data_IF_421769891517
#
_entry.id   IF_421769891517
#
_cell.length_a   1.000
_cell.length_b   1.000
_cell.length_c   1.000
_cell.angle_alpha   90.00
_cell.angle_beta   90.00
_cell.angle_gamma   90.00
#
_symmetry.space_group_name_H-M   'P 1'
#
loop_
_entity.id
_entity.type
_entity.pdbx_description
1 polymer ?
#
# COMPACT_ATOMS: atom_id res chain seq x y z
N UNK A 1 -35.94 10.51 -6.53
CA UNK A 1 -34.12 10.81 -6.38
C UNK A 1 -34.23 11.62 -5.87
N UNK A 2 -32.92 11.74 -5.37
CA UNK A 2 -32.35 12.34 -3.96
C UNK A 2 -30.97 13.01 -3.63
N UNK A 3 -30.42 13.23 -3.45
CA UNK A 3 -29.00 13.88 -2.77
C UNK A 3 -28.19 12.91 -2.14
N UNK A 4 -27.15 12.47 -2.35
CA UNK A 4 -25.89 11.78 -1.63
C UNK A 4 -24.70 13.12 -1.02
N UNK A 5 -24.56 13.18 0.11
CA UNK A 5 -23.69 13.65 1.14
C UNK A 5 -22.78 13.16 1.65
N UNK A 6 -21.08 13.86 1.43
CA UNK A 6 -20.61 13.36 2.05
C UNK A 6 -20.37 14.07 3.40
N UNK A 7 -20.10 13.73 4.41
CA UNK A 7 -19.38 14.37 5.82
C UNK A 7 -17.93 13.86 5.95
N UNK A 8 -17.10 14.63 6.42
CA UNK A 8 -15.96 14.51 7.10
C UNK A 8 -15.80 14.59 8.51
N UNK A 9 -15.57 13.64 8.79
CA UNK A 9 -15.03 13.19 10.38
C UNK A 9 -14.18 13.69 11.03
N UNK A 10 -14.21 13.78 12.81
CA UNK A 10 -12.72 13.39 13.03
C UNK A 10 -12.02 12.39 12.72
N UNK A 11 -10.60 12.45 13.12
CA UNK A 11 -9.11 11.56 13.15
C UNK A 11 -9.73 10.88 11.36
N UNK A 12 -9.99 11.72 10.46
CA UNK A 12 -9.79 11.16 9.19
C UNK A 12 -10.49 10.30 8.48
N UNK A 13 -11.95 10.25 9.46
CA UNK A 13 -13.15 9.40 9.00
C UNK A 13 -13.67 10.55 8.19
N UNK A 14 -14.97 9.54 7.49
CA UNK A 14 -15.53 9.85 6.48
C UNK A 14 -17.36 9.22 6.36
N UNK A 15 -18.17 10.16 6.17
CA UNK A 15 -19.48 9.17 6.06
C UNK A 15 -20.05 9.72 4.79
N UNK A 16 -20.15 8.78 4.15
CA UNK A 16 -21.37 9.14 2.66
C UNK A 16 -23.23 8.78 3.22
N UNK A 17 -23.87 9.28 3.10
CA UNK A 17 -25.33 9.31 3.11
C UNK A 17 -26.26 9.62 2.21
N UNK A 18 -27.23 9.07 1.60
CA UNK A 18 -28.17 9.54 0.70
C UNK A 18 -29.47 10.07 1.64
N UNK A 19 -30.12 11.24 0.87
CA UNK A 19 -31.52 11.83 1.53
C UNK A 19 -32.10 12.26 0.19
N UNK A 20 -33.73 12.05 0.55
CA UNK A 20 -34.36 12.34 -0.71
C UNK A 20 -35.22 13.85 -0.26
N UNK A 21 -34.94 14.05 1.06
CA UNK A 21 -35.54 15.54 1.58
C UNK A 21 -34.54 16.64 1.89
N UNK A 22 -33.75 16.41 0.99
CA UNK A 22 -32.71 17.58 1.07
C UNK A 22 -31.48 17.71 1.93
N UNK A 23 -30.28 17.51 2.15
CA UNK A 23 -29.17 17.98 2.70
C UNK A 23 -29.28 19.21 3.85
N UNK A 24 -29.95 19.81 3.32
CA UNK A 24 -29.91 20.98 4.03
C UNK A 24 -30.69 20.67 5.81
N UNK A 25 -31.72 19.88 5.43
CA UNK A 25 -32.57 19.12 6.70
C UNK A 25 -31.42 18.94 7.37
N UNK A 26 -30.63 17.87 6.48
CA UNK A 26 -29.64 16.96 7.74
C UNK A 26 -29.11 17.98 8.32
N UNK A 27 -28.06 18.88 7.53
CA UNK A 27 -27.51 19.91 8.35
C UNK A 27 -27.94 20.63 9.25
N UNK A 28 -29.64 21.30 9.10
CA UNK A 28 -30.47 21.78 10.28
C UNK A 28 -30.49 20.81 11.20
N UNK A 29 -30.82 19.92 11.12
CA UNK A 29 -30.64 18.65 12.35
C UNK A 29 -29.26 18.71 13.07
N UNK A 30 -28.30 18.53 12.15
CA UNK A 30 -27.03 18.99 12.49
C UNK A 30 -26.63 19.90 13.71
N UNK A 31 -27.27 21.34 13.15
CA UNK A 31 -26.65 22.66 13.50
C UNK A 31 -27.56 22.19 15.30
N UNK A 32 -28.92 21.61 15.35
CA UNK A 32 -29.75 22.01 16.37
C UNK A 32 -29.21 20.95 17.55
N UNK A 33 -27.82 20.91 17.36
CA UNK A 33 -27.31 19.92 18.52
C UNK A 33 -28.44 18.57 18.89
N UNK A 34 -28.67 18.38 17.92
CA UNK A 34 -30.15 17.56 18.38
C UNK A 34 -29.57 15.87 18.50
N UNK A 35 -29.45 15.11 18.93
CA UNK A 35 -29.10 13.62 18.81
C UNK A 35 -29.39 13.09 17.61
N UNK A 36 -28.40 12.90 16.98
CA UNK A 36 -28.44 12.83 15.58
C UNK A 36 -28.97 11.31 15.63
N UNK A 37 -29.75 11.07 15.38
CA UNK A 37 -30.58 9.85 15.04
C UNK A 37 -29.96 9.03 13.87
N UNK A 38 -28.73 9.95 12.97
CA UNK A 38 -28.11 8.98 12.10
C UNK A 38 -26.94 7.86 12.49
N UNK A 39 -26.58 7.23 11.50
CA UNK A 39 -25.65 6.31 11.94
C UNK A 39 -24.93 6.36 12.78
N UNK A 40 -24.55 4.57 13.71
CA UNK A 40 -23.99 4.63 14.68
C UNK A 40 -22.24 4.93 14.18
N UNK A 41 -21.79 5.04 13.49
CA UNK A 41 -20.76 5.52 13.08
C UNK A 41 -20.24 7.23 12.98
N UNK A 42 -21.38 8.14 12.81
CA UNK A 42 -21.02 9.73 13.16
C UNK A 42 -21.23 10.13 14.68
N UNK A 43 -21.93 9.37 15.80
CA UNK A 43 -21.81 9.18 16.76
C UNK A 43 -20.49 8.73 17.17
N UNK A 44 -19.87 7.49 16.80
CA UNK A 44 -18.30 7.22 17.35
C UNK A 44 -17.07 8.22 17.14
N UNK A 45 -17.52 8.89 15.85
CA UNK A 45 -16.89 9.96 15.33
C UNK A 45 -17.33 11.20 14.76
N UNK A 46 -17.69 11.93 15.90
CA UNK A 46 -18.54 13.47 15.60
C UNK A 46 -17.47 14.10 14.43
N UNK A 47 -17.72 15.14 13.73
CA UNK A 47 -17.37 16.24 12.84
C UNK A 47 -16.21 17.20 14.06
N UNK A 48 -15.30 17.83 13.76
CA UNK A 48 -14.68 18.94 14.33
C UNK A 48 -15.73 20.20 14.79
N UNK A 49 -15.81 20.08 13.43
CA UNK A 49 -16.95 21.89 12.91
C UNK A 49 -18.33 21.00 12.06
N UNK A 50 -19.29 21.49 12.77
CA UNK A 50 -20.60 21.11 11.34
C UNK A 50 -20.85 21.75 10.43
N UNK A 51 -20.19 22.59 10.48
CA UNK A 51 -20.72 24.28 9.12
C UNK A 51 -19.61 23.52 8.38
N UNK A 52 -18.28 22.87 8.39
CA UNK A 52 -17.36 22.94 7.69
C UNK A 52 -17.23 21.02 7.38
N UNK A 53 -18.44 20.13 8.34
CA UNK A 53 -18.42 19.01 7.61
C UNK A 53 -18.70 18.57 6.72
N UNK A 54 -19.44 19.10 6.12
CA UNK A 54 -20.24 18.59 4.73
C UNK A 54 -19.18 19.03 3.85
N UNK A 55 -18.11 18.04 2.88
CA UNK A 55 -17.49 18.20 2.16
C UNK A 55 -17.86 18.05 0.72
N UNK A 56 -18.36 17.19 0.45
CA UNK A 56 -19.19 17.15 -0.68
C UNK A 56 -20.64 17.02 -0.72
N UNK A 57 -21.60 17.29 -2.15
CA UNK A 57 -22.69 17.30 -1.94
C UNK A 57 -23.39 17.10 -3.81
N UNK A 58 -24.23 15.97 -4.31
CA UNK A 58 -24.29 15.82 -5.17
C UNK A 58 -26.05 16.22 -5.36
N UNK A 59 -25.91 16.54 -7.20
CA UNK A 59 -27.38 16.96 -7.79
C UNK A 59 -28.69 16.03 -6.95
N UNK A 60 -29.60 16.41 -7.09
CA UNK A 60 -30.48 15.67 -6.56
C UNK A 60 -31.43 14.36 -7.11
N UNK A 61 -30.42 14.10 -8.39
CA UNK A 61 -30.91 13.23 -9.14
C UNK A 61 -30.63 11.72 -8.99
N UNK A 62 -29.93 11.66 -7.70
CA UNK A 62 -28.91 10.15 -7.51
C UNK A 62 -30.44 9.52 -6.86
N UNK A 63 -29.35 8.51 -6.69
CA UNK A 63 -30.48 7.10 -6.60
C UNK A 63 -29.41 6.14 -4.99
N UNK A 64 -29.68 5.51 -4.65
CA UNK A 64 -29.29 4.37 -2.98
C UNK A 64 -28.11 3.67 -4.12
N UNK A 65 -28.36 3.20 -5.29
CA UNK A 65 -27.30 2.46 -5.94
C UNK A 65 -25.33 3.43 -6.28
N UNK A 66 -26.00 5.31 -6.40
CA UNK A 66 -25.01 6.33 -6.31
C UNK A 66 -24.75 6.08 -5.44
N UNK A 67 -25.38 5.94 -3.91
CA UNK A 67 -24.56 6.29 -2.77
C UNK A 67 -23.82 5.25 -2.60
N UNK A 68 -23.53 3.99 -2.99
CA UNK A 68 -22.69 2.84 -2.80
C UNK A 68 -21.72 2.69 -3.50
N UNK A 69 -22.05 3.27 -4.71
CA UNK A 69 -20.74 3.77 -5.61
C UNK A 69 -19.93 4.66 -5.27
N UNK A 70 -20.36 5.93 -4.54
CA UNK A 70 -19.59 7.20 -4.21
C UNK A 70 -18.96 6.81 -2.91
N UNK A 71 -19.51 5.42 -2.04
CA UNK A 71 -19.14 5.01 -0.91
C UNK A 71 -17.60 4.10 -1.02
N UNK A 72 -18.13 3.33 -1.90
CA UNK A 72 -16.71 2.15 -2.83
C UNK A 72 -15.33 3.27 -3.16
N UNK A 73 -15.76 4.48 -4.00
CA UNK A 73 -14.86 5.34 -4.61
C UNK A 73 -13.74 6.33 -3.24
N UNK A 74 -14.72 6.29 -2.58
CA UNK A 74 -14.15 7.41 -1.30
C UNK A 74 -13.54 6.10 -0.50
N UNK A 75 -14.06 5.05 -0.67
CA UNK A 75 -12.92 3.66 0.61
C UNK A 75 -12.06 3.82 -0.57
N UNK A 76 -11.92 4.01 -1.91
CA UNK A 76 -10.62 3.23 -2.34
C UNK A 76 -9.62 4.60 -2.26
N UNK A 77 -9.82 5.43 -2.00
CA UNK A 77 -9.16 7.17 -1.68
C UNK A 77 -8.62 7.24 -0.46
N UNK A 78 -9.38 6.91 0.76
CA UNK A 78 -9.12 7.28 2.31
C UNK A 78 -9.34 5.99 2.95
N UNK A 79 -9.43 4.77 2.24
CA UNK A 79 -9.43 3.48 2.89
C UNK A 79 -10.64 3.06 3.16
N UNK A 80 -10.86 1.45 3.11
CA UNK A 80 -12.09 1.04 3.80
C UNK A 80 -12.51 1.42 5.01
N UNK A 81 -11.44 1.50 5.73
CA UNK A 81 -11.57 1.29 7.12
C UNK A 81 -11.62 2.99 7.45
N UNK A 82 -11.85 3.70 7.05
CA UNK A 82 -11.74 5.15 7.04
C UNK A 82 -13.39 5.69 6.80
N UNK A 83 -13.97 4.82 5.41
CA UNK A 83 -15.42 5.66 5.23
C UNK A 83 -16.41 4.54 5.66
N UNK A 84 -17.74 4.76 5.40
CA UNK A 84 -18.59 4.35 5.70
C UNK A 84 -19.69 4.68 4.90
N UNK A 85 -21.00 4.37 4.87
CA UNK A 85 -22.27 4.92 3.57
C UNK A 85 -23.03 3.46 3.22
N UNK A 86 -23.97 4.11 2.93
CA UNK A 86 -24.84 3.17 2.15
C UNK A 86 -24.76 1.60 3.10
N UNK A 87 -25.10 0.37 2.33
CA UNK A 87 -25.13 -1.23 3.15
C UNK A 87 -23.63 -1.06 3.79
N UNK A 88 -22.70 -0.50 3.98
CA UNK A 88 -21.27 -0.32 4.81
C UNK A 88 -21.65 0.20 5.86
N UNK A 89 -22.71 1.05 6.22
CA UNK A 89 -22.66 1.75 7.62
C UNK A 89 -22.50 0.71 8.71
N UNK A 90 -21.80 -0.46 9.19
CA UNK A 90 -21.56 -0.95 10.16
C UNK A 90 -20.58 -0.45 11.10
N UNK A 91 -20.56 -0.26 12.52
CA UNK A 91 -18.93 0.33 12.85
C UNK A 91 -18.07 -0.65 13.14
N UNK A 92 -18.53 -2.09 13.02
CA UNK A 92 -17.61 -2.70 13.14
C UNK A 92 -17.72 -4.28 11.61
N UNK A 93 -16.58 -3.80 10.86
CA UNK A 93 -16.91 -4.56 9.82
C UNK A 93 -16.50 -6.04 9.76
N UNK A 94 -16.94 -6.73 9.18
CA UNK A 94 -16.47 -8.10 9.18
C UNK A 94 -14.87 -8.55 8.53
N UNK A 95 -13.76 -8.95 8.46
CA UNK A 95 -12.60 -9.02 7.79
C UNK A 95 -12.71 -9.20 6.77
N UNK A 96 -14.28 -10.37 6.68
CA UNK A 96 -14.61 -10.62 5.03
C UNK A 96 -15.07 -10.06 3.78
N UNK A 97 -15.89 -9.31 4.66
CA UNK A 97 -16.38 -8.33 4.00
C UNK A 97 -15.41 -7.26 3.45
N UNK A 98 -14.33 -7.00 4.57
CA UNK A 98 -13.30 -6.03 3.92
C UNK A 98 -12.10 -6.33 2.75
N UNK A 99 -12.29 -7.90 2.41
CA UNK A 99 -11.47 -8.28 2.00
C UNK A 99 -11.95 -8.24 0.93
N UNK A 100 -13.27 -8.48 0.44
CA UNK A 100 -14.60 -8.55 -0.68
C UNK A 100 -14.28 -7.31 -1.40
N UNK A 101 -14.62 -6.31 -0.07
CA UNK A 101 -14.06 -4.51 -0.63
C UNK A 101 -12.61 -4.50 -1.33
N UNK A 102 -11.88 -4.57 -0.70
CA UNK A 102 -10.43 -4.37 -1.14
C UNK A 102 -10.04 -5.38 -2.53
N UNK A 103 -10.74 -6.36 -2.56
CA UNK A 103 -10.68 -7.19 -4.27
C UNK A 103 -11.86 -6.46 -5.70
N UNK A 104 -12.94 -5.76 -5.03
CA UNK A 104 -13.64 -4.63 -5.69
C UNK A 104 -13.03 -3.77 -5.81
N UNK A 105 -12.42 -2.94 -4.98
CA UNK A 105 -11.68 -1.73 -5.49
C UNK A 105 -10.71 -1.70 -6.04
N UNK A 106 -9.90 -3.07 -5.91
CA UNK A 106 -8.45 -3.63 -6.84
C UNK A 106 -9.16 -4.12 -8.43
N UNK A 107 -10.16 -4.41 -8.72
CA UNK A 107 -10.86 -4.80 -9.79
C UNK A 107 -11.04 -3.67 -10.94
N UNK A 108 -11.84 -2.57 -10.12
CA UNK A 108 -12.15 -1.70 -10.88
C UNK A 108 -11.07 0.10 -10.86
N UNK A 109 -9.94 -0.57 -9.99
CA UNK A 109 -8.83 0.75 -10.33
C UNK A 109 -8.58 0.01 -11.53
N UNK A 110 -8.19 0.94 -12.90
CA UNK A 110 -7.56 0.47 -13.96
C UNK A 110 -6.12 -0.30 -13.96
N UNK A 111 -6.10 -0.94 -14.73
CA UNK A 111 -4.72 -1.36 -14.90
C UNK A 111 -3.59 -0.88 -15.02
N UNK A 112 -2.59 -0.50 -14.33
CA UNK A 112 -1.50 0.77 -14.45
C UNK A 112 -0.86 -0.09 -15.51
N UNK A 113 -0.63 0.09 -16.53
CA UNK A 113 0.01 -0.24 -17.67
C UNK A 113 -0.09 -1.24 -18.71
N UNK A 114 -1.35 -1.16 -19.25
CA UNK A 114 -2.08 -1.46 -20.26
C UNK A 114 -1.40 -0.97 -21.48
N UNK A 115 -0.26 -0.61 -21.76
CA UNK A 115 0.60 -0.31 -23.10
C UNK A 115 0.63 -1.26 -23.97
N UNK A 116 0.10 -1.02 -24.93
CA UNK A 116 0.07 -1.49 -26.71
C UNK A 116 1.32 -2.13 -26.91
N UNK A 117 0.93 -3.41 -27.01
CA UNK A 117 1.91 -4.49 -27.01
C UNK A 117 2.53 -4.40 -28.10
N UNK A 118 2.29 -3.59 -29.11
CA UNK A 118 2.40 -3.25 -30.84
C UNK A 118 3.65 -1.69 -30.69
N UNK A 119 3.31 -1.01 -29.98
CA UNK A 119 4.27 0.58 -30.00
C UNK A 119 4.49 1.15 -28.22
N UNK A 120 4.06 0.21 -27.25
CA UNK A 120 4.50 0.37 -25.94
C UNK A 120 3.67 1.57 -25.53
N UNK A 121 2.65 2.49 -26.37
CA UNK A 121 1.99 4.03 -26.11
C UNK A 121 0.64 3.09 -25.07
N UNK A 122 0.22 4.36 -23.83
CA UNK A 122 -1.33 3.36 -23.43
C UNK A 122 -2.32 4.03 -23.76
N UNK A 123 -2.11 4.75 -24.69
CA UNK A 123 -3.89 5.83 -25.28
C UNK A 123 -4.79 4.94 -25.92
N UNK A 124 -3.95 3.55 -26.47
CA UNK A 124 -4.61 2.94 -27.00
C UNK A 124 -4.59 0.97 -27.09
N UNK A 125 -5.17 -0.18 -27.65
CA UNK A 125 -4.77 -1.26 -27.59
C UNK A 125 -4.61 -1.91 -29.16
N UNK A 126 -3.94 -2.98 -29.01
CA UNK A 126 -2.95 -3.06 -30.46
C UNK A 126 -4.07 -3.76 -31.69
N UNK A 127 -5.58 -3.68 -31.28
CA UNK A 127 -6.09 -3.64 -32.78
C UNK A 127 -6.32 -2.19 -33.12
N UNK A 128 -6.22 -1.12 -31.92
CA UNK A 128 -6.75 -0.04 -32.98
C UNK A 128 -4.77 0.47 -33.28
N UNK A 129 -4.08 0.09 -32.84
CA UNK A 129 -2.56 0.60 -33.20
C UNK A 129 -2.28 1.24 -34.67
N UNK A 130 -2.16 2.46 -34.88
CA UNK A 130 -1.86 3.23 -36.15
C UNK A 130 -0.13 3.93 -36.01
N UNK A 131 0.27 3.07 -34.89
CA UNK A 131 1.96 4.08 -34.77
C UNK A 131 2.50 3.05 -35.81
N UNK A 132 3.35 3.99 -36.63
CA UNK A 132 4.76 3.41 -37.22
C UNK A 132 5.75 3.13 -36.55
N UNK A 133 5.93 3.85 -35.43
CA UNK A 133 7.08 3.49 -34.44
C UNK A 133 6.72 3.46 -32.73
N UNK A 134 7.55 2.96 -32.67
CA UNK A 134 7.34 2.84 -30.37
C UNK A 134 7.63 3.58 -30.18
N UNK A 135 7.56 3.98 -28.66
CA UNK A 135 8.08 4.73 -27.59
C UNK A 135 9.49 5.03 -27.51
N UNK A 136 10.07 3.48 -27.95
CA UNK A 136 11.83 4.23 -27.93
C UNK A 136 12.22 5.08 -29.54
N UNK A 137 11.18 5.09 -30.25
CA UNK A 137 11.80 5.99 -31.72
C UNK A 137 12.26 4.35 -32.85
N UNK A 138 11.92 2.90 -32.74
CA UNK A 138 11.82 1.84 -33.06
C UNK A 138 10.88 1.90 -34.40
N UNK A 139 11.48 2.12 -35.51
CA UNK A 139 10.21 1.82 -36.44
C UNK A 139 9.66 0.14 -36.91
N UNK A 140 8.11 0.35 -36.80
CA UNK A 140 7.47 -1.17 -36.76
C UNK A 140 7.52 -1.43 -38.20
N UNK A 141 8.43 -2.71 -38.41
CA UNK A 141 8.59 -3.20 -39.75
C UNK A 141 7.71 -4.09 -40.60
N UNK A 142 6.46 -5.23 -39.16
CA UNK A 142 5.62 -5.86 -39.80
C UNK A 142 4.27 -5.78 -39.06
N UNK A 143 3.64 -6.66 -39.37
CA UNK A 143 2.29 -6.61 -38.77
C UNK A 143 2.43 -7.55 -37.51
N UNK A 144 3.37 -8.75 -37.41
CA UNK A 144 3.91 -9.62 -36.45
C UNK A 144 4.45 -8.89 -34.72
N UNK A 145 4.74 -7.18 -35.41
CA UNK A 145 6.03 -6.75 -34.38
C UNK A 145 5.39 -6.81 -32.76
N UNK A 146 6.05 -7.38 -32.30
CA UNK A 146 5.82 -6.54 -30.47
C UNK A 146 6.96 -6.06 -29.46
N UNK A 147 6.24 -4.80 -29.01
CA UNK A 147 7.42 -4.00 -28.59
C UNK A 147 7.94 -4.53 -27.27
N UNK A 148 9.24 -5.06 -27.54
CA UNK A 148 9.96 -5.39 -25.97
C UNK A 148 10.67 -3.78 -25.71
N UNK A 149 10.25 -3.82 -24.15
CA UNK A 149 10.87 -1.78 -23.74
C UNK A 149 12.38 -2.79 -23.65
N UNK A 150 12.83 -2.02 -23.82
CA UNK A 150 14.53 -1.84 -23.46
C UNK A 150 14.73 -1.97 -21.75
N UNK A 151 14.40 -3.27 -21.26
CA UNK A 151 14.60 -3.40 -20.14
C UNK A 151 15.75 -2.68 -19.45
N UNK A 152 16.26 -1.57 -18.68
CA UNK A 152 17.09 -1.00 -17.69
C UNK A 152 17.97 -2.10 -17.29
N UNK A 153 19.27 -2.31 -17.47
CA UNK A 153 19.56 -3.64 -16.66
C UNK A 153 19.88 -3.55 -15.51
N UNK A 154 18.97 -4.91 -14.59
CA UNK A 154 19.03 -4.90 -13.79
C UNK A 154 20.60 -5.18 -12.57
N UNK A 155 20.68 -3.76 -12.13
CA UNK A 155 22.15 -3.57 -11.60
C UNK A 155 22.04 -4.97 -10.39
N UNK A 156 23.69 -5.64 -11.06
CA UNK A 156 23.86 -6.77 -10.66
C UNK A 156 23.75 -6.85 -9.29
N UNK A 157 23.21 -7.87 -8.41
CA UNK A 157 23.21 -8.15 -7.06
C UNK A 157 24.88 -7.50 -6.41
N UNK A 158 25.05 -6.66 -5.54
CA UNK A 158 26.10 -6.43 -4.93
C UNK A 158 26.82 -7.07 -4.24
N UNK A 159 27.66 -8.01 -4.66
CA UNK A 159 28.46 -9.24 -4.19
C UNK A 159 28.08 -9.20 -2.65
N UNK A 160 28.04 -9.64 -1.66
CA UNK A 160 28.22 -9.19 0.02
C UNK A 160 29.60 -9.47 0.07
N UNK A 161 30.41 -8.34 0.75
CA UNK A 161 31.78 -8.79 1.09
C UNK A 161 31.35 -9.95 2.17
N UNK A 162 32.53 -10.60 2.13
CA UNK A 162 32.75 -11.78 2.79
C UNK A 162 33.47 -11.22 4.05
N UNK A 163 33.08 -11.44 5.29
CA UNK A 163 33.43 -10.78 6.67
C UNK A 163 34.90 -11.35 6.95
N UNK A 164 35.34 -10.47 6.79
CA UNK A 164 37.29 -10.36 7.17
C UNK A 164 37.42 -11.73 8.84
N UNK A 165 37.40 -12.54 8.65
CA UNK A 165 38.30 -13.59 10.03
C UNK A 165 38.97 -12.95 10.84
N UNK A 166 38.48 -12.71 11.95
CA UNK A 166 39.62 -12.62 13.16
C UNK A 166 40.88 -13.21 13.14
N UNK A 167 41.68 -12.63 13.15
CA UNK A 167 43.27 -13.46 13.94
C UNK A 167 42.99 -13.88 14.69
N UNK A 168 43.95 -14.97 14.86
CA UNK A 168 44.07 -15.84 16.04
C UNK A 168 44.69 -14.94 17.26
N UNK A 169 44.47 -15.29 18.10
CA UNK A 169 44.55 -14.40 19.54
C UNK A 169 45.70 -14.91 20.45
N UNK A 170 46.54 -16.67 19.58
CA UNK A 170 47.78 -16.97 20.51
C UNK A 170 49.14 -16.91 19.86
N UNK A 171 49.98 -17.36 20.62
CA UNK A 171 51.22 -16.97 20.61
C UNK A 171 51.95 -17.94 20.46
N UNK A 172 52.97 -18.25 19.85
CA UNK A 172 53.82 -19.28 18.62
C UNK A 172 54.50 -20.54 19.82
N UNK A 173 55.03 -20.11 20.91
CA UNK A 173 55.70 -20.28 21.83
C UNK A 173 55.09 -20.18 23.28
N UNK A 174 54.18 -21.45 23.98
CA UNK A 174 53.19 -21.30 24.97
C UNK A 174 52.78 -19.92 25.62
N UNK A 175 52.55 -18.63 24.81
CA UNK A 175 52.61 -17.19 25.43
C UNK A 175 53.59 -16.22 25.39
N UNK A 176 54.96 -17.07 25.16
CA UNK A 176 55.65 -15.78 25.32
C UNK A 176 56.57 -15.60 24.03
N UNK A 177 56.27 -16.34 22.81
CA UNK A 177 56.20 -15.92 21.15
C UNK A 177 55.70 -14.99 20.80
N UNK A 178 56.53 -14.30 19.24
CA UNK A 178 55.00 -14.40 18.73
C UNK A 178 53.74 -14.67 18.56
N UNK A 179 53.01 -13.49 17.67
CA UNK A 179 51.78 -13.85 18.06
C UNK A 179 51.07 -14.77 16.34
N UNK A 180 50.20 -15.24 16.62
CA UNK A 180 49.77 -16.41 15.16
C UNK A 180 49.50 -15.59 14.05
N UNK A 181 49.88 -16.13 12.80
CA UNK A 181 49.30 -15.55 11.68
C UNK A 181 47.82 -16.40 11.90
N UNK A 182 47.61 -17.47 12.02
CA UNK A 182 46.73 -18.62 11.55
C UNK A 182 45.60 -17.12 11.49
N UNK A 183 44.14 -17.11 11.24
CA UNK A 183 43.35 -17.16 11.35
C UNK A 183 42.31 -18.06 11.98
N UNK A 184 41.40 -17.18 13.31
CA UNK A 184 40.58 -18.19 14.71
C UNK A 184 39.43 -18.82 13.47
N UNK A 185 39.55 -20.00 14.47
CA UNK A 185 38.63 -21.09 13.90
C UNK A 185 37.10 -20.12 14.08
N UNK A 186 35.76 -20.85 13.44
CA UNK A 186 34.38 -20.70 13.97
C UNK A 186 34.02 -20.75 15.37
N UNK A 187 33.48 -19.58 15.64
CA UNK A 187 33.47 -19.58 16.99
C UNK A 187 34.32 -19.73 18.55
N UNK A 188 35.71 -19.88 18.48
CA UNK A 188 36.89 -19.39 18.85
C UNK A 188 37.92 -18.45 18.38
N UNK A 189 38.65 -17.67 19.28
CA UNK A 189 39.45 -16.69 19.30
C UNK A 189 40.73 -17.51 18.44
N UNK A 190 40.73 -18.47 18.99
CA UNK A 190 42.28 -19.41 18.72
C UNK A 190 42.07 -20.41 16.93
N UNK A 191 43.06 -20.04 16.46
CA UNK A 191 43.21 -20.87 15.28
C UNK A 191 43.30 -22.50 15.80
N UNK A 192 42.85 -23.11 14.65
CA UNK A 192 42.86 -24.64 14.75
C UNK A 192 44.10 -25.25 15.64
N UNK A 193 45.21 -24.70 15.61
CA UNK A 193 46.86 -25.07 16.72
C UNK A 193 46.14 -24.84 18.11
N UNK A 194 45.74 -23.43 18.04
CA UNK A 194 45.76 -22.83 20.02
C UNK A 194 44.71 -23.46 20.42
N UNK A 195 43.50 -23.88 19.65
CA UNK A 195 42.05 -23.77 19.81
C UNK A 195 42.05 -25.02 21.45
N UNK A 196 43.04 -26.29 21.29
CA UNK A 196 42.83 -27.28 22.07
C UNK A 196 43.37 -26.84 23.39
N UNK A 197 44.55 -25.40 23.60
CA UNK A 197 45.06 -25.18 24.74
C UNK A 197 44.11 -24.26 25.33
N UNK A 198 43.04 -23.46 24.46
CA UNK A 198 42.23 -22.21 25.20
C UNK A 198 40.90 -22.81 25.38
N UNK A 199 40.00 -23.47 26.11
CA UNK A 199 38.43 -23.67 26.48
C UNK A 199 37.73 -22.49 25.69
N UNK A 200 36.75 -22.96 24.58
CA UNK A 200 36.07 -21.87 23.87
C UNK A 200 34.71 -21.79 24.96
N UNK A 201 34.90 -20.06 25.25
CA UNK A 201 33.95 -19.51 26.00
C UNK A 201 32.82 -20.10 25.11
N UNK A 202 31.79 -20.46 26.62
CA UNK A 202 30.19 -20.93 26.36
C UNK A 202 29.71 -19.59 26.25
N UNK A 203 28.74 -19.44 25.36
CA UNK A 203 27.94 -18.16 25.06
C UNK A 203 27.06 -18.39 25.81
N UNK A 204 27.05 -17.81 26.55
CA UNK A 204 25.52 -16.98 27.69
C UNK A 204 24.59 -16.99 27.10
N UNK A 205 23.52 -17.54 27.11
CA UNK A 205 22.43 -17.86 26.38
C UNK A 205 21.43 -17.00 27.23
N UNK A 206 21.54 -15.10 26.79
CA UNK A 206 20.71 -14.62 26.95
C UNK A 206 19.77 -14.45 25.94
#
# INVERSE_FOLDING_TARGET
MGQVYILRLRRGKWYVGYTDRGVVRVIEHIKKGGKFKGAKWTQKYPPENWESCLAEMSSDDHTKEDEDRITLAKMAEHGIRNVRGGQWCMVKMQPRTVKELESLIQKSRPKKGQVCGRCGRDSHNRARCYATTTVDGVSITTKSWKYRPKTKAKAKPKTKAKAKKSRCKGRTLYGTGPRCKLTAAKGSDYCRVHAPYYPKKKRSRR
#
